data_IF_265329121754
#
_entry.id   IF_265329121754
#
_cell.length_a   1.000
_cell.length_b   1.000
_cell.length_c   1.000
_cell.angle_alpha   90.00
_cell.angle_beta   90.00
_cell.angle_gamma   90.00
#
_symmetry.space_group_name_H-M   'P 1'
#
loop_
_entity.id
_entity.type
_entity.pdbx_description
1 polymer ?
#
# COMPACT_ATOMS: atom_id res chain seq x y z
N UNK A 1 1.02 13.63 -9.68
CA UNK A 1 -0.01 13.00 -8.98
C UNK A 1 0.46 11.97 -7.65
N UNK A 2 1.23 11.21 -7.82
CA UNK A 2 1.68 10.10 -6.85
C UNK A 2 1.72 10.86 -5.38
N UNK A 3 2.36 11.71 -5.35
CA UNK A 3 3.16 12.10 -4.15
C UNK A 3 2.38 12.97 -3.79
N UNK A 4 1.13 14.11 -4.18
CA UNK A 4 0.13 14.78 -4.17
C UNK A 4 -0.98 13.61 -3.55
N UNK A 5 -1.08 12.52 -4.12
CA UNK A 5 -1.76 11.89 -3.51
C UNK A 5 -1.41 11.21 -1.85
N UNK A 6 -0.41 10.71 -2.41
CA UNK A 6 0.40 10.09 -0.67
C UNK A 6 0.30 11.45 0.51
N UNK A 7 0.73 12.47 -0.16
CA UNK A 7 0.40 13.87 0.78
C UNK A 7 -0.96 13.89 1.51
N UNK A 8 -1.45 14.03 0.87
CA UNK A 8 -3.38 13.89 1.20
C UNK A 8 -3.63 13.06 2.04
N UNK A 9 -2.85 11.79 1.62
CA UNK A 9 -3.93 10.27 2.51
C UNK A 9 -2.71 10.25 3.74
N UNK A 10 -1.52 10.92 3.66
CA UNK A 10 -0.90 11.32 5.37
C UNK A 10 -1.54 12.62 5.67
N UNK A 11 -1.82 13.88 5.42
CA UNK A 11 -2.84 14.61 6.04
C UNK A 11 -3.94 14.19 6.23
N UNK A 12 -4.39 13.59 5.93
CA UNK A 12 -6.06 13.12 6.16
C UNK A 12 -5.62 11.80 7.38
N UNK A 13 -4.35 11.79 8.05
CA UNK A 13 -4.25 10.45 8.92
C UNK A 13 -4.11 9.40 8.61
N UNK A 14 -3.72 8.96 7.12
CA UNK A 14 -3.53 7.31 6.93
C UNK A 14 -1.82 6.94 6.90
N UNK A 15 -1.91 6.25 8.28
CA UNK A 15 -0.65 5.54 8.30
C UNK A 15 -0.28 4.22 7.45
N UNK A 16 1.20 3.88 7.02
CA UNK A 16 1.81 2.55 6.71
C UNK A 16 2.20 1.95 7.67
N UNK A 17 2.08 0.78 7.38
CA UNK A 17 2.60 -0.71 8.55
C UNK A 17 3.19 -1.26 7.52
N UNK A 18 4.46 -1.77 7.48
CA UNK A 18 5.13 -2.65 7.28
C UNK A 18 4.52 -4.65 6.95
N UNK A 19 4.08 -4.49 5.84
CA UNK A 19 3.57 -6.08 5.88
C UNK A 19 4.66 -7.20 5.04
N UNK A 20 5.53 -6.71 4.68
CA UNK A 20 6.01 -7.71 3.21
C UNK A 20 7.83 -6.71 3.18
N UNK A 21 8.81 -7.00 3.04
CA UNK A 21 9.67 -6.30 2.28
C UNK A 21 10.16 -7.07 1.49
N UNK A 22 10.70 -7.02 0.57
CA UNK A 22 11.39 -7.77 -0.33
C UNK A 22 12.75 -6.99 -1.18
N UNK A 23 13.87 -7.00 -1.13
CA UNK A 23 15.18 -5.92 -1.55
C UNK A 23 16.23 -6.54 -2.18
N UNK A 24 16.18 -6.21 -3.50
CA UNK A 24 17.39 -7.17 -4.36
C UNK A 24 18.28 -5.86 -4.77
N UNK A 25 19.06 -6.30 -6.05
CA UNK A 25 20.19 -5.40 -6.54
C UNK A 25 19.01 -4.20 -7.66
N UNK A 26 18.36 -4.80 -8.00
CA UNK A 26 17.77 -3.99 -9.33
C UNK A 26 16.00 -3.74 -8.71
N UNK A 27 15.76 -4.61 -7.93
CA UNK A 27 14.09 -3.87 -7.43
C UNK A 27 13.85 -4.19 -6.04
N UNK A 28 12.94 -3.35 -5.62
CA UNK A 28 12.81 -3.44 -4.20
C UNK A 28 10.83 -3.94 -4.21
N UNK A 29 9.86 -4.51 -3.46
CA UNK A 29 8.81 -4.45 -3.12
C UNK A 29 8.55 -4.48 -1.63
N UNK A 30 7.81 -2.87 -1.42
CA UNK A 30 7.03 -2.70 -0.16
C UNK A 30 6.09 -3.41 0.20
N UNK A 31 5.28 -4.08 0.60
CA UNK A 31 3.52 -4.51 0.83
C UNK A 31 3.67 -3.99 2.19
N UNK A 32 2.73 -3.18 2.40
CA UNK A 32 2.20 -2.38 3.25
C UNK A 32 0.73 -2.51 3.99
N UNK A 33 0.36 -2.24 5.14
CA UNK A 33 -0.97 -2.18 5.40
C UNK A 33 -0.78 -0.73 5.68
N UNK A 34 -2.39 -0.45 4.91
CA UNK A 34 -2.74 0.98 5.06
C UNK A 34 -3.66 1.52 6.34
N UNK A 35 -3.37 1.95 7.18
CA UNK A 35 -4.53 2.03 8.53
C UNK A 35 -4.88 3.60 8.62
N UNK A 36 -6.30 3.29 7.71
CA UNK A 36 -7.09 4.39 7.47
C UNK A 36 -7.50 5.42 9.14
N UNK A 37 -7.95 6.48 8.94
CA UNK A 37 -7.86 7.05 10.61
C UNK A 37 -9.41 6.08 10.93
N UNK A 38 -9.38 6.68 12.75
CA UNK A 38 -10.40 6.12 13.47
C UNK A 38 -11.81 6.62 12.79
N UNK A 39 -11.65 7.70 12.80
CA UNK A 39 -12.85 8.90 12.06
C UNK A 39 -13.27 8.80 10.59
N UNK A 40 -12.77 8.18 9.71
CA UNK A 40 -12.92 7.90 8.44
C UNK A 40 -12.05 6.02 7.83
N UNK A 41 -12.69 5.23 8.61
CA UNK A 41 -12.22 4.08 8.35
C UNK A 41 -11.90 3.07 6.63
N UNK A 42 -13.01 4.02 6.23
CA UNK A 42 -12.78 3.47 4.84
C UNK A 42 -11.96 4.67 3.66
N UNK A 43 -11.37 5.38 3.75
CA UNK A 43 -10.20 6.13 3.42
C UNK A 43 -9.62 5.58 2.44
N UNK A 44 -8.87 4.97 3.03
CA UNK A 44 -8.05 3.80 1.96
C UNK A 44 -8.34 2.71 1.51
N UNK A 45 -7.96 2.10 0.80
CA UNK A 45 -7.60 0.65 0.28
C UNK A 45 -7.31 -0.24 1.42
N UNK A 46 -6.87 -0.97 1.71
CA UNK A 46 -6.67 -2.20 3.14
C UNK A 46 -5.55 -1.82 3.09
N UNK A 47 -4.41 -2.37 1.75
CA UNK A 47 -3.32 -2.47 1.88
C UNK A 47 -2.71 -1.99 0.58
N UNK A 48 -1.26 -1.77 0.06
CA UNK A 48 -0.44 -1.33 -0.78
C UNK A 48 0.39 -2.36 -1.43
N UNK A 49 0.96 -2.50 -2.72
CA UNK A 49 2.53 -2.74 -3.08
C UNK A 49 2.90 -1.78 -4.04
N UNK A 50 4.12 -1.24 -3.11
CA UNK A 50 5.29 -0.82 -3.91
C UNK A 50 6.29 -1.42 -4.65
N UNK A 51 6.15 -0.84 -6.10
CA UNK A 51 6.78 -1.61 -7.16
C UNK A 51 8.29 -0.66 -7.44
N UNK A 52 9.36 -1.24 -6.71
CA UNK A 52 10.74 0.10 -7.01
C UNK A 52 12.02 -0.75 -8.02
N UNK A 53 12.04 -0.05 -8.87
CA UNK A 53 13.11 -0.97 -10.41
C UNK A 53 14.35 0.06 -9.60
N UNK A 54 15.40 -0.36 -9.35
CA UNK A 54 16.64 0.03 -9.00
C UNK A 54 17.89 0.64 -10.29
N UNK A 55 18.35 2.20 -10.12
CA UNK A 55 19.37 2.26 -10.93
C UNK A 55 20.54 2.55 -10.93
N UNK A 56 21.74 2.11 -10.46
CA UNK A 56 22.82 2.86 -9.77
C UNK A 56 22.55 3.09 -8.17
N UNK A 57 21.56 2.12 -7.53
CA UNK A 57 21.17 1.68 -5.87
C UNK A 57 20.31 2.85 -5.58
N UNK A 58 19.59 3.52 -6.41
CA UNK A 58 18.39 4.56 -6.56
C UNK A 58 17.47 3.99 -7.33
N UNK A 59 16.10 4.48 -6.75
CA UNK A 59 15.16 4.05 -6.94
C UNK A 59 14.84 5.27 -8.52
N UNK A 60 14.58 4.13 -10.32
CA UNK A 60 14.55 4.64 -11.00
C UNK A 60 12.74 5.08 -11.69
N UNK A 61 12.32 3.83 -11.21
CA UNK A 61 10.88 4.07 -11.59
C UNK A 61 9.99 3.28 -9.98
N UNK A 62 8.95 4.29 -9.85
CA UNK A 62 7.96 3.98 -9.01
C UNK A 62 6.83 3.55 -9.45
N UNK A 63 6.45 2.10 -9.39
CA UNK A 63 4.75 1.68 -9.24
C UNK A 63 4.02 1.26 -7.72
N UNK A 64 2.96 2.12 -7.79
CA UNK A 64 1.89 1.39 -6.45
C UNK A 64 0.83 0.69 -7.38
N UNK A 65 0.57 -0.18 -6.43
CA UNK A 65 -0.85 -1.10 -7.05
C UNK A 65 -1.82 -1.32 -5.23
N UNK A 66 -2.74 -1.13 -5.44
CA UNK A 66 -3.78 -1.10 -3.81
C UNK A 66 -4.20 -2.65 -4.01
N UNK A 67 -4.31 -3.61 -3.16
CA UNK A 67 -4.87 -4.40 -2.62
C UNK A 67 -6.29 -4.28 -2.67
N UNK A 68 -6.95 -5.13 -3.11
CA UNK A 68 -8.58 -5.03 -3.41
C UNK A 68 -9.15 -5.34 -1.81
N UNK A 69 -10.11 -3.81 -1.59
CA UNK A 69 -11.31 -4.22 -1.25
C UNK A 69 -11.65 -5.73 -0.70
N UNK A 70 -12.04 -6.35 0.47
CA UNK A 70 -12.64 -8.00 0.68
C UNK A 70 -13.74 -7.15 0.11
N UNK A 71 -14.88 -7.93 -1.01
CA UNK A 71 -16.46 -7.91 -0.98
C UNK A 71 -16.70 -8.42 0.08
N UNK A 72 -18.20 -7.95 0.49
CA UNK A 72 -18.84 -8.63 1.63
C UNK A 72 -19.31 -9.34 1.43
N UNK A 73 -19.00 -10.58 0.42
CA UNK A 73 -19.46 -11.93 0.18
C UNK A 73 -18.06 -12.90 0.41
N UNK A 74 -17.92 -13.24 1.89
CA UNK A 74 -17.11 -14.44 2.05
C UNK A 74 -17.43 -14.84 3.64
N UNK A 75 -18.88 -15.09 3.14
CA UNK A 75 -19.34 -16.40 4.25
C UNK A 75 -18.97 -17.70 3.32
N UNK A 76 -17.99 -17.84 4.47
CA UNK A 76 -17.41 -19.49 4.44
C UNK A 76 -18.18 -19.91 5.48
N UNK A 77 -18.89 -20.65 4.63
CA UNK A 77 -20.29 -21.86 5.03
C UNK A 77 -19.19 -23.23 5.83
N UNK A 78 -18.80 -22.74 7.57
CA UNK A 78 -18.85 -24.25 7.95
C UNK A 78 -19.82 -24.56 7.76
N UNK A 79 -19.40 -25.68 7.42
CA UNK A 79 -20.10 -26.90 7.64
C UNK A 79 -19.58 -28.42 6.72
#
# INVERSE_FOLDING_TARGET
LLLAGMDGDLSAGVRQRPAHVAAGRSLVVWEMDLLSPPDDPGHCPPGVAWIMTLAGGRVDRLSLHHAPRPTTESKVPHL
#
